data_IF_997058577861
#
_entry.id   IF_997058577861
#
_cell.length_a   1.000
_cell.length_b   1.000
_cell.length_c   1.000
_cell.angle_alpha   90.00
_cell.angle_beta   90.00
_cell.angle_gamma   90.00
#
_symmetry.space_group_name_H-M   'P 1'
#
loop_
_entity.id
_entity.type
_entity.pdbx_description
1 polymer ?
#
# COMPACT_ATOMS: atom_id res chain seq x y z
N UNK A 1 -4.32 -47.49 -4.70
CA UNK A 1 -2.95 -48.09 -5.60
C UNK A 1 -2.55 -47.26 -6.91
N UNK A 2 -1.89 -46.40 -7.08
CA UNK A 2 -1.08 -45.19 -8.60
C UNK A 2 -0.04 -46.21 -8.93
N UNK A 3 -0.06 -46.20 -9.63
CA UNK A 3 0.69 -46.69 -11.10
C UNK A 3 1.59 -45.40 -11.89
N UNK A 4 2.98 -45.42 -11.87
CA UNK A 4 3.92 -44.50 -12.01
C UNK A 4 3.43 -44.71 -13.87
N UNK A 5 3.01 -43.46 -14.44
CA UNK A 5 2.71 -43.43 -16.04
C UNK A 5 4.15 -43.52 -16.38
N UNK A 6 5.49 -43.24 -15.97
CA UNK A 6 6.55 -43.38 -16.68
C UNK A 6 7.30 -44.63 -16.82
N UNK A 7 7.16 -45.39 -15.48
CA UNK A 7 7.82 -47.03 -15.85
C UNK A 7 6.38 -48.02 -14.90
N UNK A 8 5.38 -47.89 -15.39
CA UNK A 8 4.74 -48.72 -14.61
C UNK A 8 4.74 -49.20 -13.44
N UNK A 9 5.80 -48.92 -13.13
CA UNK A 9 5.54 -49.24 -10.96
C UNK A 9 5.09 -49.14 -9.89
N UNK A 10 4.37 -49.91 -9.48
CA UNK A 10 3.05 -49.80 -8.43
C UNK A 10 3.55 -48.46 -7.27
N UNK A 11 3.11 -47.37 -7.00
CA UNK A 11 3.53 -46.41 -6.07
C UNK A 11 2.40 -46.38 -5.09
N UNK A 12 2.87 -45.83 -3.98
CA UNK A 12 1.78 -45.76 -2.95
C UNK A 12 1.56 -44.31 -2.88
N UNK A 13 -0.16 -44.59 -2.01
CA UNK A 13 -0.60 -43.05 -2.42
C UNK A 13 -0.09 -42.26 -1.26
N UNK A 14 -0.10 -40.88 -2.05
CA UNK A 14 0.81 -39.57 -1.10
C UNK A 14 2.26 -39.36 -1.50
N UNK A 15 2.85 -40.15 -2.22
CA UNK A 15 4.24 -40.38 -2.68
C UNK A 15 4.43 -39.22 -3.64
N UNK A 16 5.33 -38.48 -3.51
CA UNK A 16 5.68 -37.20 -4.42
C UNK A 16 6.69 -37.75 -5.94
N UNK A 17 7.23 -38.45 -5.56
CA UNK A 17 8.28 -39.20 -6.07
C UNK A 17 8.16 -40.92 -6.66
N UNK A 18 8.28 -41.47 -7.66
CA UNK A 18 8.47 -42.87 -7.66
C UNK A 18 9.54 -43.37 -7.27
N UNK A 19 9.77 -44.46 -6.77
CA UNK A 19 10.52 -45.01 -6.02
C UNK A 19 11.21 -45.53 -6.66
N UNK A 20 10.61 -46.20 -8.10
CA UNK A 20 11.67 -46.94 -9.43
C UNK A 20 12.66 -46.51 -10.15
N UNK A 21 11.48 -45.05 -10.46
CA UNK A 21 12.35 -44.43 -11.79
C UNK A 21 12.58 -42.67 -11.19
N UNK A 22 12.44 -42.41 -10.21
CA UNK A 22 12.44 -40.83 -9.55
C UNK A 22 11.53 -40.01 -10.34
N UNK A 23 10.29 -40.32 -11.14
CA UNK A 23 9.74 -39.25 -11.61
C UNK A 23 8.49 -38.79 -10.92
N UNK A 24 8.32 -37.58 -10.95
CA UNK A 24 7.18 -37.39 -10.05
C UNK A 24 5.64 -37.74 -10.64
N UNK A 25 5.08 -38.09 -9.71
CA UNK A 25 3.97 -38.93 -9.76
C UNK A 25 2.82 -37.84 -9.21
N UNK A 26 2.46 -37.36 -10.74
CA UNK A 26 1.00 -36.68 -10.68
C UNK A 26 0.03 -37.58 -9.74
N UNK A 27 -0.87 -36.91 -8.63
CA UNK A 27 -1.74 -37.55 -7.96
C UNK A 27 -2.75 -36.58 -8.54
N UNK A 28 -3.72 -37.25 -9.62
CA UNK A 28 -5.15 -36.62 -9.58
C UNK A 28 -5.85 -36.58 -8.51
N UNK A 29 -5.96 -35.80 -7.88
CA UNK A 29 -7.17 -35.04 -7.05
C UNK A 29 -8.17 -34.57 -7.90
N UNK A 30 -9.15 -35.25 -7.50
CA UNK A 30 -10.46 -34.97 -7.93
C UNK A 30 -10.92 -33.67 -7.39
N UNK A 31 -10.97 -32.73 -8.07
CA UNK A 31 -11.87 -31.38 -7.34
C UNK A 31 -13.12 -31.64 -6.42
N UNK A 32 -12.89 -31.69 -4.98
CA UNK A 32 -13.75 -31.17 -4.12
C UNK A 32 -13.04 -30.05 -3.98
N UNK A 33 -14.28 -28.81 -4.29
CA UNK A 33 -14.05 -27.55 -4.18
C UNK A 33 -13.93 -27.06 -2.88
N UNK A 34 -13.17 -27.51 -2.05
CA UNK A 34 -12.94 -26.79 -0.42
C UNK A 34 -11.80 -25.82 -0.57
N UNK A 35 -11.95 -24.57 -0.31
CA UNK A 35 -11.03 -23.30 0.17
C UNK A 35 -10.10 -23.73 0.17
N UNK A 36 -8.54 -23.55 -0.88
CA UNK A 36 -7.35 -23.39 -0.59
C UNK A 36 -7.06 -22.28 0.80
N UNK A 37 -7.37 -22.57 2.17
CA UNK A 37 -6.74 -21.73 3.00
C UNK A 37 -5.07 -21.40 2.66
N UNK A 38 -5.05 -20.12 2.83
CA UNK A 38 -3.55 -20.18 2.57
C UNK A 38 -2.83 -20.11 3.51
N UNK A 39 -2.06 -20.49 2.96
CA UNK A 39 -0.72 -21.06 3.86
C UNK A 39 -0.43 -20.10 4.63
N UNK A 40 -0.35 -20.54 6.61
CA UNK A 40 -0.44 -19.38 7.31
C UNK A 40 0.18 -18.82 7.45
N UNK A 41 0.24 -17.17 7.25
CA UNK A 41 0.91 -16.24 7.22
C UNK A 41 1.38 -16.02 8.85
N UNK A 42 2.55 -15.54 9.14
CA UNK A 42 2.69 -15.83 10.39
C UNK A 42 2.25 -14.55 10.83
N UNK A 43 1.62 -14.86 12.41
CA UNK A 43 0.57 -13.54 13.05
C UNK A 43 1.05 -12.38 12.32
N UNK A 44 0.19 -11.77 11.66
CA UNK A 44 0.42 -10.64 10.81
C UNK A 44 -0.32 -9.66 12.56
N UNK A 45 -0.01 -8.90 12.73
CA UNK A 45 0.01 -8.28 13.94
C UNK A 45 -1.75 -7.28 13.42
N UNK A 46 -2.26 -7.17 14.04
CA UNK A 46 -4.02 -6.59 13.85
C UNK A 46 -3.92 -5.04 13.32
N UNK A 47 -2.61 -4.61 13.71
CA UNK A 47 -2.37 -3.26 12.92
C UNK A 47 -2.14 -3.30 11.44
N UNK A 48 -1.41 -4.53 11.16
CA UNK A 48 -0.81 -4.77 9.67
C UNK A 48 -2.16 -4.97 9.07
N UNK A 49 -2.96 -5.58 9.30
CA UNK A 49 -4.74 -5.66 9.24
C UNK A 49 -5.17 -4.76 8.87
N UNK A 50 -5.23 -3.97 9.49
CA UNK A 50 -5.87 -2.76 9.51
C UNK A 50 -5.65 -1.43 8.81
N UNK A 51 -4.08 -1.69 8.25
CA UNK A 51 -3.65 -0.92 7.27
C UNK A 51 -4.12 -1.17 6.01
N UNK A 52 -4.05 -3.12 5.58
CA UNK A 52 -4.53 -3.05 4.41
C UNK A 52 -5.32 -3.20 4.17
N UNK A 53 -6.36 -3.20 4.98
CA UNK A 53 -7.87 -2.86 5.27
C UNK A 53 -8.02 -1.03 4.42
N UNK A 54 -7.25 0.11 5.20
CA UNK A 54 -7.60 1.03 5.00
C UNK A 54 -6.65 0.95 3.51
N UNK A 55 -6.01 0.35 3.02
CA UNK A 55 -5.26 0.79 1.47
C UNK A 55 -6.01 -0.39 0.39
N UNK A 56 -7.48 -0.90 1.16
CA UNK A 56 -7.70 -1.50 -0.12
C UNK A 56 -8.36 -0.41 -0.75
N UNK A 57 -7.99 0.25 -1.67
CA UNK A 57 -8.17 1.24 -2.53
C UNK A 57 -8.10 1.30 -3.73
N UNK A 58 -8.89 1.82 -5.19
CA UNK A 58 -8.92 1.21 -6.60
C UNK A 58 -6.79 1.39 -6.85
N UNK A 59 -6.81 0.00 -7.59
CA UNK A 59 -5.34 -0.30 -7.50
C UNK A 59 -4.62 0.09 -9.34
N UNK A 60 -4.49 0.96 -9.35
CA UNK A 60 -4.15 1.69 -11.34
C UNK A 60 -2.51 0.89 -11.80
N UNK A 61 -1.95 0.07 -10.89
CA UNK A 61 -0.58 -0.19 -10.93
C UNK A 61 -0.46 -0.68 -12.75
N UNK A 62 -1.48 -1.63 -12.75
CA UNK A 62 -1.33 -2.14 -14.54
C UNK A 62 -0.90 -1.10 -15.46
N UNK A 63 -1.77 0.24 -15.46
CA UNK A 63 -2.08 1.30 -16.47
C UNK A 63 -0.34 1.70 -16.77
N UNK A 64 0.67 1.54 -16.07
CA UNK A 64 1.89 1.63 -15.64
C UNK A 64 2.88 0.95 -16.56
N UNK A 65 3.80 1.64 -16.86
CA UNK A 65 5.10 0.84 -17.47
C UNK A 65 5.95 0.45 -16.90
N UNK A 66 6.29 -0.80 -16.18
CA UNK A 66 7.04 -1.85 -15.56
C UNK A 66 8.41 -1.31 -15.13
N UNK A 67 9.09 -0.17 -16.21
CA UNK A 67 10.26 -0.28 -16.48
C UNK A 67 10.13 1.33 -15.51
N UNK A 68 9.36 2.06 -16.03
CA UNK A 68 9.03 3.62 -15.40
C UNK A 68 8.96 3.43 -14.09
N UNK A 69 7.81 2.56 -13.41
CA UNK A 69 7.75 2.02 -12.19
C UNK A 69 9.26 2.15 -11.09
N UNK A 70 10.01 1.29 -11.88
CA UNK A 70 11.17 0.81 -11.23
C UNK A 70 12.09 1.67 -11.57
N UNK A 71 12.35 2.85 -12.12
CA UNK A 71 12.83 3.62 -12.77
C UNK A 71 12.72 5.10 -11.83
N UNK A 72 11.13 5.21 -11.41
CA UNK A 72 10.80 6.40 -10.92
C UNK A 72 10.35 6.17 -9.14
N UNK A 73 10.81 5.01 -8.68
CA UNK A 73 10.24 4.79 -7.60
C UNK A 73 10.90 5.35 -6.30
N UNK A 74 12.04 6.36 -6.41
CA UNK A 74 12.41 7.12 -5.37
C UNK A 74 11.89 8.48 -5.69
N UNK A 75 11.50 9.03 -6.97
CA UNK A 75 10.68 10.09 -7.19
C UNK A 75 9.21 10.28 -6.76
N UNK A 76 8.32 8.48 -6.82
CA UNK A 76 7.69 8.64 -6.12
C UNK A 76 7.18 8.62 -4.77
N UNK A 77 8.45 7.84 -4.15
CA UNK A 77 8.54 8.19 -2.71
C UNK A 77 8.69 9.47 -2.33
N UNK A 78 9.52 10.51 -3.01
CA UNK A 78 10.12 12.29 -2.45
C UNK A 78 8.21 12.88 -2.43
N UNK A 79 7.42 12.52 -3.54
CA UNK A 79 6.19 12.77 -3.50
C UNK A 79 5.42 12.90 -2.04
N UNK A 80 5.72 12.10 -1.12
CA UNK A 80 5.23 12.03 0.57
C UNK A 80 5.51 12.94 1.43
N UNK A 81 6.63 13.27 1.38
CA UNK A 81 7.57 14.27 1.70
C UNK A 81 7.51 15.72 1.96
N UNK A 82 6.34 16.18 2.18
CA UNK A 82 5.42 17.48 2.29
C UNK A 82 6.31 18.46 1.05
N UNK A 83 7.40 19.44 1.34
CA UNK A 83 7.90 20.31 0.09
C UNK A 83 8.17 19.46 -1.06
N UNK A 84 9.21 18.05 -0.47
CA UNK A 84 10.15 17.79 -1.67
C UNK A 84 9.19 16.83 -2.75
N UNK A 85 7.34 17.00 -2.64
CA UNK A 85 7.19 16.52 -4.21
C UNK A 85 7.07 17.53 -4.71
N UNK A 86 7.76 18.94 -4.88
CA UNK A 86 8.04 19.59 -5.90
C UNK A 86 9.22 18.91 -6.51
N UNK A 87 9.83 18.23 -6.26
CA UNK A 87 11.18 17.67 -6.86
C UNK A 87 10.92 16.49 -8.09
N UNK A 88 9.83 15.56 -7.84
CA UNK A 88 9.13 14.69 -8.78
C UNK A 88 8.38 15.60 -10.12
N UNK A 89 7.77 16.00 -9.61
CA UNK A 89 6.80 17.55 -10.09
C UNK A 89 8.04 18.19 -11.38
N UNK A 90 9.01 18.44 -10.57
CA UNK A 90 10.15 19.36 -11.97
C UNK A 90 10.74 18.50 -12.65
N UNK A 91 11.18 17.20 -11.60
CA UNK A 91 12.20 16.41 -12.51
C UNK A 91 11.67 15.09 -13.26
N UNK A 92 10.30 14.68 -12.84
CA UNK A 92 9.98 13.00 -13.42
C UNK A 92 8.84 13.47 -14.10
N UNK A 93 8.88 14.70 -14.63
CA UNK A 93 7.76 15.02 -16.05
C UNK A 93 7.23 14.37 -17.09
N UNK A 94 8.17 13.73 -17.43
CA UNK A 94 8.08 12.90 -18.40
C UNK A 94 7.36 11.17 -18.20
N UNK A 95 7.53 10.98 -16.52
CA UNK A 95 7.01 9.69 -16.10
C UNK A 95 5.77 9.35 -15.56
N UNK A 96 5.04 8.86 -15.95
CA UNK A 96 3.40 8.55 -16.03
C UNK A 96 2.98 7.69 -14.64
N UNK A 97 4.31 7.43 -13.99
CA UNK A 97 4.19 7.01 -13.12
C UNK A 97 4.11 7.74 -11.47
N UNK A 98 5.72 8.32 -11.19
CA UNK A 98 5.92 9.53 -10.28
C UNK A 98 4.58 10.46 -10.67
N UNK A 99 3.68 10.80 -11.92
CA UNK A 99 2.62 12.09 -11.97
C UNK A 99 1.52 11.46 -10.83
N UNK A 100 1.76 10.01 -10.67
CA UNK A 100 0.61 9.59 -10.04
C UNK A 100 0.63 9.76 -8.66
N UNK A 101 1.47 9.28 -7.42
CA UNK A 101 1.89 9.98 -6.28
C UNK A 101 2.26 10.88 -5.97
N UNK A 102 2.97 11.97 -7.01
CA UNK A 102 3.27 13.24 -6.70
C UNK A 102 1.87 14.45 -6.73
N UNK A 103 0.73 13.96 -7.67
CA UNK A 103 -1.01 14.44 -7.60
C UNK A 103 -1.09 14.56 -5.96
N UNK A 104 -0.89 13.15 -5.65
CA UNK A 104 -1.62 12.73 -4.26
C UNK A 104 -0.82 13.32 -3.33
N UNK A 105 0.52 13.59 -3.36
CA UNK A 105 1.21 14.28 -2.40
C UNK A 105 1.17 16.00 -2.12
N UNK A 106 0.98 16.09 -3.28
CA UNK A 106 0.37 17.40 -3.64
C UNK A 106 -0.62 18.08 -2.82
N UNK A 107 -1.61 16.86 -2.79
CA UNK A 107 -3.11 17.46 -2.17
C UNK A 107 -2.88 17.39 -0.53
N UNK A 108 -2.12 16.23 -0.06
CA UNK A 108 -1.89 15.89 0.75
C UNK A 108 -0.52 17.47 1.42
N UNK A 109 -0.01 17.57 0.48
CA UNK A 109 0.82 19.08 1.22
C UNK A 109 -0.40 20.12 1.63
N UNK A 110 -0.95 20.62 0.27
CA UNK A 110 -2.05 21.66 0.28
C UNK A 110 -3.39 21.30 1.96
N UNK A 111 -3.64 20.15 1.89
CA UNK A 111 -4.35 19.38 2.96
C UNK A 111 -3.58 20.05 4.06
N UNK A 112 -2.47 19.37 4.53
CA UNK A 112 -1.68 19.62 5.75
C UNK A 112 -1.15 21.01 5.95
N UNK A 113 -0.99 21.73 5.18
CA UNK A 113 -1.09 23.33 5.09
C UNK A 113 -1.90 24.21 5.44
N UNK A 114 -3.23 23.95 4.61
CA UNK A 114 -4.52 24.49 5.49
C UNK A 114 -4.79 23.65 7.02
N UNK A 115 -4.51 22.50 7.07
CA UNK A 115 -4.77 21.88 8.18
C UNK A 115 -3.86 22.89 9.18
N UNK A 116 -2.52 22.73 9.31
CA UNK A 116 -1.83 23.56 9.84
C UNK A 116 -1.96 25.00 10.47
N UNK A 117 -2.81 25.76 9.33
CA UNK A 117 -2.68 27.58 10.06
C UNK A 117 -4.09 27.44 10.27
N UNK A 118 -5.06 26.52 9.96
CA UNK A 118 -6.25 26.81 10.77
C UNK A 118 -6.05 26.06 12.28
N UNK A 119 -5.41 24.99 12.46
CA UNK A 119 -5.57 24.23 13.54
C UNK A 119 -4.25 25.73 14.34
N UNK A 120 -3.11 26.29 14.08
CA UNK A 120 -2.30 27.40 14.45
C UNK A 120 -3.15 28.88 15.13
N UNK A 121 -4.03 28.97 13.75
CA UNK A 121 -5.25 30.13 14.58
C UNK A 121 -6.34 30.02 15.61
N UNK A 122 -6.95 28.19 15.65
CA UNK A 122 -7.63 27.99 16.32
C UNK A 122 -6.80 27.88 17.82
N UNK A 123 -5.96 27.10 18.12
CA UNK A 123 -5.35 26.69 19.38
C UNK A 123 -4.90 28.08 20.51
N UNK A 124 -4.66 29.78 19.18
CA UNK A 124 -4.35 30.66 19.56
C UNK A 124 -5.38 31.48 20.78
N UNK A 125 -7.18 30.98 19.49
CA UNK A 125 -7.72 31.90 20.22
C UNK A 125 -7.93 30.68 21.39
N UNK A 126 -8.43 29.72 21.13
CA UNK A 126 -8.95 28.63 22.06
C UNK A 126 -7.89 28.90 23.76
N UNK A 127 -6.46 29.13 24.00
CA UNK A 127 -5.38 29.43 24.66
C UNK A 127 -5.77 31.17 25.43
N UNK A 128 -5.97 31.50 24.60
CA UNK A 128 -6.04 33.01 24.63
C UNK A 128 -7.55 33.27 25.69
N UNK A 129 -8.21 32.34 25.21
CA UNK A 129 -9.31 32.66 26.44
C UNK A 129 -8.92 31.75 27.79
N UNK A 130 -8.49 30.20 27.69
CA UNK A 130 -8.27 29.75 28.93
C UNK A 130 -6.95 28.70 28.94
N UNK A 131 -6.10 28.47 29.61
CA UNK A 131 -5.45 27.71 29.05
C UNK A 131 -6.10 25.81 29.87
N UNK A 132 -6.60 25.82 30.50
CA UNK A 132 -7.53 24.83 30.80
C UNK A 132 -8.12 23.73 30.00
N UNK A 133 -8.21 25.36 28.74
CA UNK A 133 -9.04 24.07 27.08
C UNK A 133 -7.80 23.66 26.66
N UNK A 134 -6.41 23.53 27.51
CA UNK A 134 -5.29 22.80 25.94
C UNK A 134 -5.98 21.51 25.70
N UNK A 135 -6.40 20.86 26.82
CA UNK A 135 -6.93 19.66 26.13
C UNK A 135 -8.13 19.63 24.98
N UNK A 136 -8.39 20.22 24.31
CA UNK A 136 -9.27 20.68 23.39
C UNK A 136 -8.13 20.72 21.77
N UNK A 137 -7.37 21.19 22.27
CA UNK A 137 -6.06 21.78 21.62
C UNK A 137 -5.38 20.39 21.30
N UNK A 138 -5.66 19.60 22.11
CA UNK A 138 -4.96 18.33 21.80
C UNK A 138 -5.27 17.51 21.23
N UNK A 139 -6.89 17.44 21.41
CA UNK A 139 -7.82 16.14 20.90
C UNK A 139 -7.87 16.83 19.13
N UNK A 140 -7.67 18.45 18.78
CA UNK A 140 -7.74 18.73 17.75
C UNK A 140 -6.95 18.19 16.80
N UNK A 141 -5.44 18.49 17.37
CA UNK A 141 -3.94 17.84 17.30
C UNK A 141 -4.00 16.49 16.84
N UNK A 142 -4.83 15.20 17.42
CA UNK A 142 -4.95 14.16 16.90
C UNK A 142 -4.93 13.91 15.21
N UNK A 143 -5.96 14.81 14.67
CA UNK A 143 -6.06 14.86 13.16
C UNK A 143 -4.49 15.13 12.30
N UNK A 144 -3.54 15.38 12.91
CA UNK A 144 -2.44 15.71 12.08
C UNK A 144 -1.71 13.73 12.50
N UNK A 145 -1.61 12.81 13.28
CA UNK A 145 -1.86 11.87 12.86
C UNK A 145 -2.39 11.19 11.58
N UNK A 146 -3.54 11.53 11.70
CA UNK A 146 -4.10 10.75 10.14
C UNK A 146 -3.84 11.66 9.26
N UNK A 147 -3.33 12.05 9.10
CA UNK A 147 -2.43 13.24 7.85
C UNK A 147 -1.05 12.26 7.32
N UNK A 148 0.05 12.33 8.77
CA UNK A 148 1.02 11.01 8.79
C UNK A 148 0.36 9.94 8.35
N UNK A 149 -0.37 9.26 9.05
CA UNK A 149 -0.32 7.97 8.62
C UNK A 149 -0.78 7.60 6.86
N UNK A 150 -1.40 8.98 6.89
CA UNK A 150 -2.07 8.76 5.01
C UNK A 150 -0.32 8.91 4.14
N UNK A 151 0.40 9.99 4.60
CA UNK A 151 1.82 9.99 4.23
C UNK A 151 2.39 9.14 3.74
N UNK A 152 2.19 8.13 5.16
CA UNK A 152 2.75 6.74 5.37
C UNK A 152 2.58 5.21 4.69
N UNK A 153 0.97 5.83 4.08
CA UNK A 153 0.27 4.85 3.47
C UNK A 153 0.74 4.93 1.72
N UNK A 154 0.97 6.26 1.66
CA UNK A 154 1.81 6.47 -0.03
C UNK A 154 2.71 6.13 -0.23
N UNK A 155 3.84 6.34 1.21
CA UNK A 155 5.29 5.89 0.73
C UNK A 155 5.78 4.24 1.02
N UNK A 156 4.63 3.76 1.43
CA UNK A 156 4.54 2.24 1.48
C UNK A 156 4.31 1.90 -0.25
N UNK A 157 3.37 2.20 -0.46
CA UNK A 157 2.57 2.09 -1.81
C UNK A 157 3.63 2.38 -2.93
N UNK A 158 4.21 3.54 -2.92
CA UNK A 158 5.30 4.24 -3.52
C UNK A 158 6.51 3.43 -3.47
N UNK A 159 6.91 2.62 -2.98
CA UNK A 159 7.86 2.17 -2.51
C UNK A 159 7.72 0.66 -2.79
N UNK A 160 6.64 0.09 -2.41
CA UNK A 160 6.41 -1.54 -3.59
C UNK A 160 5.90 -1.08 -4.93
N UNK A 161 5.99 0.02 -5.72
CA UNK A 161 5.71 0.27 -7.08
C UNK A 161 4.52 -0.19 -7.01
N UNK A 162 3.23 0.50 -6.18
CA UNK A 162 2.59 0.40 -6.77
C UNK A 162 1.55 1.84 -6.95
N UNK A 163 0.60 2.47 -7.21
CA UNK A 163 -0.59 3.25 -7.82
C UNK A 163 -1.56 2.91 -6.94
N UNK A 164 -1.85 3.03 -6.10
CA UNK A 164 -2.77 3.06 -5.40
C UNK A 164 -3.60 4.38 -4.89
N UNK A 165 -4.65 4.47 -4.65
CA UNK A 165 -4.81 5.99 -4.20
C UNK A 165 -5.15 5.35 -2.73
N UNK A 166 -4.92 7.11 -2.35
CA UNK A 166 -4.58 7.27 -1.06
C UNK A 166 -6.54 7.41 -0.50
N UNK A 167 -6.53 6.53 0.94
CA UNK A 167 -8.07 6.64 1.22
C UNK A 167 -8.27 8.59 1.29
N UNK A 168 -9.75 8.78 1.26
CA UNK A 168 -9.73 10.34 1.03
C UNK A 168 -9.43 11.26 0.30
N UNK A 169 -8.47 10.83 0.20
CA UNK A 169 -7.97 12.17 -0.60
C UNK A 169 -7.32 11.99 -2.15
N UNK A 170 -7.44 10.24 -2.76
CA UNK A 170 -7.77 10.16 -3.79
C UNK A 170 -7.61 10.37 -5.17
N UNK A 171 -9.08 10.56 -4.80
CA UNK A 171 -9.92 11.35 -5.98
C UNK A 171 -9.85 12.38 -5.92
N UNK A 172 -9.32 13.08 -5.15
CA UNK A 172 -8.85 14.28 -5.89
C UNK A 172 -7.36 14.61 -6.98
N UNK A 173 -7.72 14.92 -8.51
CA UNK A 173 -6.26 15.19 -9.23
C UNK A 173 -6.23 16.66 -9.66
N UNK A 174 -5.55 17.54 -9.21
CA UNK A 174 -4.66 18.68 -9.37
C UNK A 174 -4.01 18.55 -10.44
N UNK A 175 -3.00 17.99 -10.58
CA UNK A 175 -2.33 17.49 -12.44
C UNK A 175 -2.81 16.82 -12.67
N UNK A 176 -3.08 17.29 -14.02
CA UNK A 176 -3.28 16.77 -15.64
C UNK A 176 -1.98 16.28 -16.35
#
# INVERSE_FOLDING_TARGET
MTYCGKCGAQVQDGVKFCQGCGAAVETKVENNAQQAQPASQPPQNDFSQKIQNLNNTADTTAEFDAQDITSNKAMAILAYFGPLVLIPIFAAKQSKFARYPSNQGLVLLIASILYGIAYSILSSIILAISWRLYFIVSIIGLVSIVITVLAIIGIINAATGKAKELPLIGKFKILK
#
